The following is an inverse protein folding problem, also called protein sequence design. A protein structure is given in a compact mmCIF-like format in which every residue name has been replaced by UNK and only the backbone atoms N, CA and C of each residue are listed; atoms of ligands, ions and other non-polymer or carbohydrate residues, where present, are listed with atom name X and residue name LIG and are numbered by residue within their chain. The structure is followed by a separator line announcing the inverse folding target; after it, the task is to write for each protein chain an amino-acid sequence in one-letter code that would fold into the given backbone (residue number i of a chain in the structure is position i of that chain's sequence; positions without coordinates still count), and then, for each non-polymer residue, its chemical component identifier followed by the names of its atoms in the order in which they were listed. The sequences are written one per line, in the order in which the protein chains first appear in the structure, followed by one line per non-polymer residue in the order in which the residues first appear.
data_IF_830884313460
#
_entry.id   IF_830884313460
#
_cell.length_a   1.000
_cell.length_b   1.000
_cell.length_c   1.000
_cell.angle_alpha   90.00
_cell.angle_beta   90.00
_cell.angle_gamma   90.00
#
_symmetry.space_group_name_H-M   'P 1'
#
loop_
_entity.id
_entity.type
_entity.pdbx_description
1 polymer ?
#
# COMPACT_ATOMS: atom_id res chain seq x y z
N UNK A 1 -16.85 15.71 0.25
CA UNK A 1 -16.20 15.30 -0.75
C UNK A 1 -14.66 16.09 -1.17
N UNK A 2 -13.41 15.77 -1.45
CA UNK A 2 -12.54 16.67 -1.52
C UNK A 2 -12.85 16.98 -3.21
N UNK A 3 -12.70 18.33 -3.69
CA UNK A 3 -12.62 18.51 -5.33
C UNK A 3 -11.05 18.89 -5.78
N UNK A 4 -10.75 17.86 -6.89
CA UNK A 4 -9.87 17.06 -7.35
C UNK A 4 -8.97 18.60 -8.10
N UNK A 5 -10.30 19.01 -9.12
CA UNK A 5 -10.07 20.41 -9.70
C UNK A 5 -9.04 21.34 -9.07
N UNK A 6 -9.94 21.44 -7.80
CA UNK A 6 -9.51 23.05 -7.16
C UNK A 6 -7.40 22.25 -6.60
N UNK A 7 -7.67 20.73 -6.05
CA UNK A 7 -6.18 20.36 -5.83
C UNK A 7 -4.81 20.62 -7.20
N UNK A 8 -5.37 20.47 -8.23
CA UNK A 8 -4.58 20.54 -8.76
C UNK A 8 -4.18 22.02 -9.66
N UNK A 9 -5.65 23.04 -9.02
CA UNK A 9 -5.26 24.52 -9.13
C UNK A 9 -3.68 24.67 -8.48
N UNK A 10 -3.94 24.02 -7.35
CA UNK A 10 -3.26 24.77 -6.21
C UNK A 10 -1.64 23.51 -6.03
N UNK A 11 -1.46 23.38 -7.64
CA UNK A 11 -0.59 22.77 -7.66
C UNK A 11 -0.08 21.55 -6.92
N UNK A 12 -1.08 20.90 -6.43
CA UNK A 12 -0.94 19.22 -5.97
C UNK A 12 -0.81 18.56 -7.25
N UNK A 13 0.15 17.52 -6.86
CA UNK A 13 0.62 16.47 -8.15
C UNK A 13 -0.27 15.19 -7.54
N UNK A 14 -1.23 14.37 -8.43
CA UNK A 14 -1.26 12.90 -7.90
C UNK A 14 -0.57 11.98 -8.47
N UNK A 15 0.33 11.14 -7.34
CA UNK A 15 1.29 10.37 -7.90
C UNK A 15 1.03 8.94 -7.65
N UNK A 16 -0.15 8.97 -7.12
CA UNK A 16 -0.52 7.07 -6.90
C UNK A 16 -1.92 6.58 -8.31
N UNK A 17 -1.61 5.95 -8.46
CA UNK A 17 -2.72 4.86 -9.19
C UNK A 17 -3.67 4.06 -8.30
N UNK A 18 -5.32 4.21 -8.96
CA UNK A 18 -6.16 3.50 -8.18
C UNK A 18 -6.04 2.17 -8.13
N UNK A 19 -6.32 1.78 -7.12
CA UNK A 19 -6.20 0.19 -6.57
C UNK A 19 -6.55 -0.51 -7.94
N UNK A 20 -7.82 -0.42 -8.78
CA UNK A 20 -8.19 -0.98 -9.95
C UNK A 20 -6.87 -1.77 -10.96
N UNK A 21 -5.83 -0.93 -10.69
CA UNK A 21 -4.22 -1.03 -11.56
C UNK A 21 -3.59 -2.55 -10.69
N UNK A 22 -4.10 -2.76 -9.40
CA UNK A 22 -3.64 -3.67 -8.89
C UNK A 22 -4.37 -5.24 -9.34
N UNK A 23 -4.97 -5.40 -10.65
CA UNK A 23 -6.07 -6.04 -10.76
C UNK A 23 -6.14 -7.54 -10.34
N UNK A 24 -7.44 -7.84 -9.54
CA UNK A 24 -7.58 -9.07 -9.03
C UNK A 24 -6.62 -10.26 -8.78
N UNK A 25 -5.85 -9.95 -7.57
CA UNK A 25 -4.97 -11.14 -6.73
C UNK A 25 -5.49 -12.51 -7.51
N UNK A 26 -4.92 -13.36 -7.81
CA UNK A 26 -5.31 -14.55 -8.28
C UNK A 26 -5.01 -16.03 -6.63
N UNK A 27 -4.44 -14.98 -5.74
CA UNK A 27 -4.23 -15.49 -4.71
C UNK A 27 -5.75 -15.61 -4.09
N UNK A 28 -6.33 -14.53 -3.74
CA UNK A 28 -7.75 -14.58 -3.54
C UNK A 28 -8.84 -15.60 -4.42
N UNK A 29 -8.37 -15.82 -5.98
CA UNK A 29 -9.05 -17.07 -5.99
C UNK A 29 -8.42 -18.52 -5.66
N UNK A 30 -6.93 -18.51 -5.56
CA UNK A 30 -6.19 -20.01 -5.18
C UNK A 30 -6.11 -20.20 -4.10
N UNK A 31 -6.22 -19.42 -3.20
CA UNK A 31 -5.98 -19.67 -1.56
C UNK A 31 -7.44 -20.05 -0.87
N UNK A 32 -8.82 -19.80 -1.53
CA UNK A 32 -9.88 -20.37 -1.07
C UNK A 32 -9.69 -22.13 -1.45
N UNK A 33 -9.29 -22.34 -2.90
CA UNK A 33 -9.18 -23.73 -3.64
C UNK A 33 -8.25 -24.69 -2.50
N UNK A 34 -7.22 -24.22 -1.86
CA UNK A 34 -6.29 -24.87 -1.03
C UNK A 34 -7.04 -25.27 0.08
N UNK A 35 -7.47 -24.12 1.15
CA UNK A 35 -8.29 -24.52 2.09
C UNK A 35 -9.43 -25.37 1.77
N UNK A 36 -10.19 -25.20 0.74
CA UNK A 36 -11.16 -26.08 0.72
C UNK A 36 -10.76 -27.37 0.28
N UNK A 37 -9.82 -27.83 -0.21
CA UNK A 37 -8.71 -28.96 -0.25
C UNK A 37 -8.39 -29.56 0.99
N UNK A 38 -7.55 -28.94 1.79
CA UNK A 38 -7.00 -29.20 3.14
C UNK A 38 -8.60 -29.21 3.95
N UNK A 39 -9.23 -28.67 4.02
CA UNK A 39 -10.37 -29.10 4.56
C UNK A 39 -11.27 -30.52 4.46
N UNK A 40 -11.24 -30.72 2.77
CA UNK A 40 -11.92 -32.00 2.69
C UNK A 40 -10.69 -33.56 2.79
N UNK A 41 -9.48 -33.36 2.92
CA UNK A 41 -9.03 -33.94 3.79
C UNK A 41 -9.01 -34.34 5.53
N UNK A 42 -9.02 -33.03 5.86
CA UNK A 42 -9.79 -33.18 7.27
C UNK A 42 -10.88 -33.83 7.19
N UNK A 43 -11.94 -33.97 6.66
CA UNK A 43 -13.27 -34.33 6.72
C UNK A 43 -12.94 -36.11 6.03
N UNK A 44 -12.38 -36.47 5.48
CA UNK A 44 -11.98 -37.82 4.92
C UNK A 44 -11.54 -38.53 5.95
N UNK A 45 -10.46 -37.84 6.81
CA UNK A 45 -9.37 -38.34 7.46
C UNK A 45 -10.15 -38.60 9.17
N UNK A 46 -11.22 -37.68 9.20
CA UNK A 46 -12.18 -37.62 10.13
C UNK A 46 -11.33 -36.96 11.36
N UNK A 47 -10.45 -36.09 11.35
CA UNK A 47 -9.60 -35.26 12.08
C UNK A 47 -10.18 -34.07 12.16
N UNK A 48 -10.93 -34.21 13.19
CA UNK A 48 -11.30 -32.44 13.88
C UNK A 48 -10.79 -31.98 14.36
N UNK A 49 -9.05 -32.02 15.21
CA UNK A 49 -8.40 -31.54 15.46
C UNK A 49 -7.61 -30.44 14.33
N UNK A 50 -7.32 -31.32 13.08
CA UNK A 50 -7.06 -30.21 11.87
C UNK A 50 -8.06 -29.98 11.31
N UNK A 51 -9.22 -29.60 10.95
CA UNK A 51 -10.14 -29.13 10.24
C UNK A 51 -10.17 -27.73 11.34
N UNK A 52 -10.45 -28.13 12.46
CA UNK A 52 -10.12 -26.16 13.27
C UNK A 52 -8.72 -26.01 13.43
N UNK A 53 -7.93 -26.57 13.00
CA UNK A 53 -6.56 -25.50 12.52
C UNK A 53 -6.79 -24.90 11.22
N UNK A 54 -7.40 -25.79 10.01
CA UNK A 54 -7.37 -25.14 9.10
C UNK A 54 -8.62 -24.04 8.94
N UNK A 55 -9.76 -24.11 10.02
CA UNK A 55 -10.50 -23.16 10.12
C UNK A 55 -10.01 -21.33 10.46
N UNK A 56 -9.17 -22.03 11.18
CA UNK A 56 -8.36 -20.83 12.19
C UNK A 56 -7.17 -20.47 11.34
N UNK A 57 -6.46 -20.95 10.79
CA UNK A 57 -5.82 -20.40 9.17
C UNK A 57 -6.53 -19.63 8.61
N UNK A 58 -7.96 -20.11 7.96
CA UNK A 58 -9.18 -19.00 7.05
C UNK A 58 -9.37 -17.97 7.50
N UNK A 59 -9.59 -18.12 8.69
CA UNK A 59 -10.44 -16.58 9.26
C UNK A 59 -8.79 -15.74 9.64
N UNK A 60 -7.68 -16.34 9.72
CA UNK A 60 -6.29 -15.30 10.36
C UNK A 60 -5.68 -15.01 8.44
N UNK A 61 -5.92 -15.96 7.54
CA UNK A 61 -5.59 -15.21 6.22
C UNK A 61 -6.44 -13.84 5.89
N UNK A 62 -8.15 -14.46 5.89
CA UNK A 62 -9.07 -13.26 5.84
C UNK A 62 -8.51 -12.01 6.51
N UNK A 63 -8.93 -12.57 7.67
CA UNK A 63 -8.18 -10.92 8.95
C UNK A 63 -7.06 -10.22 8.50
N UNK A 64 -5.91 -11.01 8.28
CA UNK A 64 -4.88 -10.01 7.47
C UNK A 64 -4.70 -9.79 5.84
N UNK A 65 -5.74 -9.84 5.27
CA UNK A 65 -6.21 -9.03 3.79
C UNK A 65 -6.69 -8.34 4.06
N UNK A 66 -7.58 -8.34 4.89
CA UNK A 66 -8.76 -7.19 5.36
C UNK A 66 -8.23 -5.90 5.80
N UNK A 67 -6.98 -6.52 6.81
CA UNK A 67 -6.00 -5.60 7.60
C UNK A 67 -5.08 -4.98 6.83
N UNK A 68 -4.52 -5.17 5.61
CA UNK A 68 -3.45 -4.88 4.70
C UNK A 68 -4.44 -4.00 3.51
N UNK A 69 -5.58 -4.45 3.09
CA UNK A 69 -6.31 -3.77 2.43
C UNK A 69 -6.60 -2.05 2.46
N UNK A 70 -6.82 -2.57 4.05
CA UNK A 70 -7.33 -0.74 4.37
C UNK A 70 -6.58 0.03 4.68
N UNK A 71 -5.30 0.19 4.04
CA UNK A 71 -4.07 1.13 4.91
C UNK A 71 -3.66 1.24 2.89
N UNK A 72 -4.45 0.84 2.40
CA UNK A 72 -3.69 1.03 0.55
C UNK A 72 -4.19 2.58 0.59
N UNK A 73 -3.83 3.19 -0.02
CA UNK A 73 -3.84 4.80 -0.39
C UNK A 73 -4.53 4.71 -1.80
N UNK A 74 -6.10 4.86 -1.90
CA UNK A 74 -6.38 5.05 -3.53
C UNK A 74 -5.75 6.18 -4.10
N UNK A 75 -5.99 7.36 -3.54
CA UNK A 75 -4.99 8.48 -3.99
C UNK A 75 -3.53 9.34 -3.20
N UNK A 76 -2.82 9.61 -3.70
CA UNK A 76 -1.66 10.65 -2.96
C UNK A 76 -1.61 11.61 -4.07
N UNK A 77 -1.74 12.55 -2.89
CA UNK A 77 -1.47 13.73 -3.87
C UNK A 77 0.24 14.73 -3.08
N UNK A 78 1.12 15.02 -4.17
CA UNK A 78 1.84 15.83 -3.02
C UNK A 78 1.40 17.44 -3.42
N UNK A 79 1.65 17.80 -1.88
CA UNK A 79 1.45 19.63 -1.92
C UNK A 79 2.40 20.08 -1.60
N UNK A 80 3.00 21.69 -1.58
CA UNK A 80 4.24 22.20 -1.21
C UNK A 80 4.57 21.77 0.15
N UNK A 81 3.80 21.00 1.14
CA UNK A 81 4.00 21.04 2.53
C UNK A 81 3.90 19.71 2.81
N UNK A 82 3.61 18.91 2.21
CA UNK A 82 3.49 17.08 2.23
C UNK A 82 2.47 16.64 1.59
N UNK A 83 1.61 16.36 2.06
CA UNK A 83 0.54 14.92 1.18
C UNK A 83 -0.69 14.82 1.74
N UNK A 84 -2.14 14.75 0.45
CA UNK A 84 -3.27 14.29 0.55
C UNK A 84 -3.43 13.16 0.50
N UNK A 85 -3.53 12.20 1.34
CA UNK A 85 -3.66 11.08 1.28
C UNK A 85 -5.50 10.55 1.24
N UNK A 86 -6.05 9.64 0.43
CA UNK A 86 -7.37 9.41 -0.14
C UNK A 86 -7.63 7.95 0.22
N UNK A 87 -8.63 7.50 0.97
CA UNK A 87 -8.87 5.40 0.92
C UNK A 87 -10.30 5.99 0.80
N UNK A 88 -10.72 5.14 0.63
CA UNK A 88 -12.12 5.07 -0.13
C UNK A 88 -12.71 6.50 -0.38
N UNK A 89 -13.51 7.12 0.64
CA UNK A 89 -14.61 8.06 0.58
C UNK A 89 -13.77 9.34 1.33
N UNK A 90 -13.04 8.99 2.38
CA UNK A 90 -12.57 9.69 3.45
C UNK A 90 -10.83 10.36 2.94
N UNK A 91 -10.21 11.82 3.42
CA UNK A 91 -8.77 12.35 3.46
C UNK A 91 -8.17 13.14 4.28
N UNK A 92 -6.75 12.67 4.46
CA UNK A 92 -6.01 13.50 5.71
C UNK A 92 -5.19 14.00 4.90
N UNK A 93 -4.39 15.35 5.45
CA UNK A 93 -2.98 15.57 5.12
C UNK A 93 -2.39 15.53 6.38
N UNK A 94 -1.14 15.20 5.72
CA UNK A 94 0.03 14.50 6.44
C UNK A 94 1.17 15.80 5.81
N UNK A 95 1.50 16.48 6.79
CA UNK A 95 2.84 17.35 5.99
C UNK A 95 4.02 16.31 6.53
N UNK A 96 5.36 16.47 5.28
CA UNK A 96 6.85 16.41 5.48
C UNK A 96 6.94 16.00 6.92
N UNK A 97 6.89 16.83 8.17
CA UNK A 97 7.37 16.47 9.13
C UNK A 97 7.01 15.24 10.25
N UNK A 98 5.76 14.97 9.90
CA UNK A 98 4.86 14.33 10.50
C UNK A 98 5.15 12.72 9.71
N UNK A 99 6.33 12.46 8.66
CA UNK A 99 6.91 11.06 8.46
C UNK A 99 7.87 10.84 8.81
N UNK A 100 7.75 9.71 9.44
CA UNK A 100 8.82 8.68 9.53
C UNK A 100 10.24 8.58 8.68
N UNK A 101 9.43 7.96 7.94
CA UNK A 101 10.36 7.25 6.79
C UNK A 101 9.55 6.79 5.61
N UNK A 102 9.89 6.57 4.66
CA UNK A 102 9.31 6.28 3.32
C UNK A 102 10.29 5.43 3.11
N UNK A 103 9.59 3.97 2.57
CA UNK A 103 10.40 2.69 1.73
C UNK A 103 10.00 2.80 0.43
N UNK A 104 10.66 2.57 -0.10
CA UNK A 104 10.29 1.52 -1.48
C UNK A 104 10.65 0.01 -2.25
N UNK A 105 9.53 -0.64 -1.86
CA UNK A 105 10.03 -1.94 -1.92
C UNK A 105 8.81 -3.10 -2.51
N UNK A 106 9.30 -3.70 -2.81
CA UNK A 106 8.30 -5.31 -3.34
C UNK A 106 8.17 -6.19 -2.21
N UNK A 107 6.57 -5.91 -2.19
CA UNK A 107 6.13 -6.95 -0.74
C UNK A 107 5.16 -8.24 -1.42
N UNK A 108 6.07 -9.20 -1.74
CA UNK A 108 5.59 -10.85 -1.62
C UNK A 108 4.19 -10.84 -1.37
N UNK A 109 3.91 -10.68 0.12
CA UNK A 109 2.60 -11.14 0.49
C UNK A 109 1.59 -9.79 0.27
N UNK A 110 1.65 -8.57 0.09
CA UNK A 110 0.73 -7.83 -0.58
C UNK A 110 0.60 -8.73 -2.04
N UNK A 111 -0.62 -8.79 -2.40
CA UNK A 111 -0.62 -9.41 -3.92
C UNK A 111 -0.64 -8.44 -5.13
N UNK A 112 0.53 -7.53 -4.53
CA UNK A 112 0.75 -6.52 -5.69
C UNK A 112 1.73 -6.71 -6.66
N UNK A 113 1.91 -6.99 -8.08
CA UNK A 113 3.09 -7.20 -8.59
C UNK A 113 3.60 -6.37 -8.94
N UNK A 114 3.64 -4.74 -8.93
CA UNK A 114 4.75 -3.64 -8.51
C UNK A 114 5.34 -3.41 -7.49
N UNK A 115 5.93 -2.66 -7.25
CA UNK A 115 6.67 -2.11 -6.19
C UNK A 115 6.09 -1.33 -5.91
N UNK A 116 6.12 -1.25 -3.86
CA UNK A 116 4.83 -0.31 -3.45
C UNK A 116 5.84 0.99 -2.75
N UNK A 117 5.26 2.05 -2.67
CA UNK A 117 5.63 2.57 -1.85
C UNK A 117 4.76 2.85 -0.45
N UNK A 118 6.15 3.04 0.66
CA UNK A 118 5.02 3.36 1.85
C UNK A 118 5.91 3.91 2.92
N UNK A 119 4.55 5.00 3.23
CA UNK A 119 5.02 6.06 4.41
C UNK A 119 4.62 5.42 5.91
N UNK A 120 5.53 5.73 6.79
CA UNK A 120 5.45 5.46 8.41
C UNK A 120 5.00 6.69 8.37
N UNK A 121 4.57 7.03 9.28
CA UNK A 121 4.25 8.21 10.62
C UNK A 121 4.90 7.95 11.62
N UNK A 122 4.99 8.92 12.39
CA UNK A 122 5.79 9.59 13.97
C UNK A 122 4.84 9.23 14.86
N UNK A 123 3.54 9.91 14.29
CA UNK A 123 2.17 9.60 15.13
C UNK A 123 1.24 9.23 14.10
N UNK A 124 0.73 7.57 15.03
CA UNK A 124 -1.17 7.64 14.22
C UNK A 124 -1.74 8.05 13.07
N UNK A 125 -2.01 8.47 12.15
CA UNK A 125 -3.12 9.10 11.65
C UNK A 125 -4.58 8.45 11.60
N UNK A 126 -5.19 9.28 10.99
CA UNK A 126 -6.32 8.89 10.61
C UNK A 126 -6.52 7.73 10.22
N UNK A 127 -5.70 7.04 9.00
CA UNK A 127 -5.41 5.59 8.09
C UNK A 127 -4.39 5.00 9.00
N UNK A 128 -4.10 5.12 10.26
CA UNK A 128 -3.36 4.18 10.95
C UNK A 128 -1.68 4.56 10.96
N UNK A 129 -0.82 3.91 11.30
CA UNK A 129 0.71 4.36 11.72
C UNK A 129 1.61 4.07 10.28
N UNK A 130 0.85 3.35 8.93
CA UNK A 130 1.73 3.72 7.89
C UNK A 130 -0.08 3.62 6.94
N UNK A 131 0.99 3.98 5.85
CA UNK A 131 -0.10 3.77 4.28
C UNK A 131 1.32 3.05 3.21
N UNK A 132 0.32 2.42 2.27
CA UNK A 132 0.84 2.01 1.06
C UNK A 132 0.58 2.40 -0.27
N UNK A 133 1.25 3.02 -1.43
CA UNK A 133 0.07 2.68 -2.85
C UNK A 133 1.68 2.63 -3.50
N UNK A 134 0.63 2.62 -5.21
CA UNK A 134 1.92 2.57 -6.27
C UNK A 134 2.06 3.67 -7.19
N UNK A 135 2.73 3.68 -7.74
CA UNK A 135 3.01 5.24 -8.19
C UNK A 135 2.76 5.04 -9.71
N UNK A 136 1.97 6.01 -10.28
CA UNK A 136 1.96 5.91 -12.01
C UNK A 136 3.25 5.34 -12.89
N UNK A 137 4.06 5.59 -12.66
CA UNK A 137 6.03 5.27 -12.87
C UNK A 137 5.53 3.14 -13.08
N UNK A 138 5.36 2.96 -11.71
CA UNK A 138 5.21 1.44 -11.42
C UNK A 138 4.49 0.67 -11.60
N UNK A 139 2.83 1.54 -12.10
CA UNK A 139 1.51 1.08 -12.78
C UNK A 139 1.95 0.81 -14.49
N UNK A 140 2.11 1.84 -14.66
CA UNK A 140 2.22 1.61 -16.60
C UNK A 140 3.54 0.89 -16.94
N UNK A 141 4.47 0.34 -15.73
CA UNK A 141 5.18 -0.90 -16.09
C UNK A 141 4.78 -2.29 -16.53
N UNK A 142 3.28 -2.47 -15.60
CA UNK A 142 2.68 -3.57 -15.65
C UNK A 142 2.00 -3.80 -16.95
N UNK A 143 2.15 -3.51 -17.99
CA UNK A 143 1.90 -3.95 -19.50
C UNK A 143 2.98 -4.90 -19.56
N UNK A 144 4.16 -4.42 -19.13
CA UNK A 144 5.64 -5.37 -19.93
C UNK A 144 5.07 -7.11 -19.20
N UNK A 145 4.20 -7.98 -18.89
CA UNK A 145 4.06 -9.46 -18.34
C UNK A 145 5.34 -10.01 -18.71
N UNK A 146 6.41 -9.79 -19.38
CA UNK A 146 7.35 -10.95 -19.61
C UNK A 146 8.75 -10.75 -18.42
N UNK A 147 8.71 -9.86 -17.53
CA UNK A 147 10.01 -9.82 -17.15
C UNK A 147 9.69 -10.95 -15.46
N UNK A 148 10.25 -11.67 -15.74
CA UNK A 148 10.43 -12.87 -14.90
C UNK A 148 11.27 -12.16 -13.22
N UNK A 149 12.33 -10.66 -13.31
CA UNK A 149 12.94 -9.83 -12.92
C UNK A 149 11.80 -8.95 -12.14
N UNK A 150 11.42 -8.55 -11.70
CA UNK A 150 10.76 -7.11 -10.79
C UNK A 150 11.78 -6.39 -10.67
N UNK A 151 12.62 -5.28 -12.01
CA UNK A 151 13.23 -4.74 -12.27
C UNK A 151 12.47 -3.36 -11.16
N UNK A 152 12.77 -2.61 -10.05
CA UNK A 152 12.56 -0.82 -9.34
C UNK A 152 12.86 -0.11 -10.67
N UNK A 153 11.68 0.56 -10.60
CA UNK A 153 11.21 1.89 -11.69
C UNK A 153 12.40 3.29 -11.67
N UNK A 154 13.82 3.45 -12.20
CA UNK A 154 14.88 4.23 -11.80
C UNK A 154 14.18 5.53 -11.54
N UNK A 155 12.42 6.13 -12.12
CA UNK A 155 11.95 7.57 -11.67
C UNK A 155 11.54 7.58 -10.30
N UNK A 156 10.47 6.02 -10.37
CA UNK A 156 10.25 6.56 -8.53
C UNK A 156 11.40 6.22 -7.88
N UNK A 157 12.27 5.12 -7.92
CA UNK A 157 13.52 5.70 -6.90
C UNK A 157 14.56 6.76 -6.61
N UNK A 158 14.08 7.67 -8.33
CA UNK A 158 14.82 8.77 -7.83
C UNK A 158 13.88 10.12 -7.39
N UNK A 159 12.65 9.84 -7.31
CA UNK A 159 11.53 10.48 -6.47
C UNK A 159 11.42 10.17 -5.18
N UNK A 160 11.41 9.08 -4.72
CA UNK A 160 11.63 8.75 -3.77
C UNK A 160 13.20 9.09 -2.55
N UNK A 161 14.17 8.86 -3.41
CA UNK A 161 15.68 9.67 -2.88
C UNK A 161 15.57 11.05 -2.75
N UNK A 162 14.82 11.91 -3.20
CA UNK A 162 14.35 13.49 -3.26
C UNK A 162 13.59 13.65 -2.32
N UNK A 163 12.22 12.59 -2.40
CA UNK A 163 11.47 13.16 -1.02
C UNK A 163 12.07 12.75 0.34
N UNK A 164 12.98 11.74 0.33
CA UNK A 164 13.90 11.27 1.87
C UNK A 164 14.88 12.37 1.96
N UNK A 165 14.90 13.72 0.75
CA UNK A 165 16.06 14.53 1.19
C UNK A 165 15.11 15.80 1.91
N UNK A 166 13.89 15.92 1.24
CA UNK A 166 12.55 16.85 1.70
C UNK A 166 11.83 16.61 3.19
N UNK A 167 11.95 15.23 3.11
CA UNK A 167 11.49 14.95 4.79
C UNK A 167 12.52 15.23 5.51
N UNK A 168 13.90 14.89 5.25
CA UNK A 168 14.95 15.31 6.16
C UNK A 168 15.20 17.05 6.63
N UNK A 169 14.94 17.41 5.67
CA UNK A 169 14.95 19.27 5.66
C UNK A 169 13.46 19.92 6.22
N UNK A 170 12.53 19.14 6.10
CA UNK A 170 11.35 19.37 6.79
C UNK A 170 11.37 19.35 8.48
N UNK A 171 12.14 17.72 8.58
CA UNK A 171 12.09 17.82 9.91
C UNK A 171 13.11 18.39 10.65
N UNK A 172 14.44 19.25 10.20
CA UNK A 172 15.51 19.64 10.78
C UNK A 172 14.54 21.24 11.12
N UNK A 173 14.32 21.44 9.97
CA UNK A 173 13.53 22.89 9.72
C UNK A 173 12.65 22.69 11.51
N UNK A 174 11.93 22.04 11.61
CA UNK A 174 10.82 21.73 12.67
C UNK A 174 11.86 22.01 14.23
N UNK A 175 12.50 21.27 13.99
CA UNK A 175 13.58 20.76 15.11
C UNK A 175 14.01 22.07 15.73
N UNK A 176 14.63 23.21 14.73
CA UNK A 176 14.74 24.71 14.82
C UNK A 176 13.90 25.07 15.52
N UNK A 177 12.91 25.04 15.62
CA UNK A 177 11.51 26.01 15.70
C UNK A 177 10.77 25.85 17.05
N UNK A 178 11.40 24.86 17.29
CA UNK A 178 10.74 24.19 19.09
C UNK A 178 11.89 24.79 20.10
#
# INVERSE_FOLDING_TARGET
MLDRQLLRQHGAKNIAVDSTALSKSLSIYLMPIIFCIFLAIGWYNSDIGFIIVVIIAIIGNLHWHFKINNHHADEVWETPDGFIIIIDNDYEEIRFCDIKKVEYKFRYLIDNRNYIVEFYFKQPNKFGDKIFFVTWEDACNYNQESQIFRIKNQATLDYINRLQEKIKQANDNHMSKE
#
